data_IF_700277645911
#
_entry.id   IF_700277645911
#
_cell.length_a   1.000
_cell.length_b   1.000
_cell.length_c   1.000
_cell.angle_alpha   90.00
_cell.angle_beta   90.00
_cell.angle_gamma   90.00
#
_symmetry.space_group_name_H-M   'P 1'
#
loop_
_entity.id
_entity.type
_entity.pdbx_description
1 polymer ?
#
# COMPACT_ATOMS: atom_id res chain seq x y z
N UNK A 1 16.45 -7.53 2.90
CA UNK A 1 17.74 -8.15 3.47
C UNK A 1 18.15 -8.24 4.54
N UNK A 2 18.80 -9.71 4.96
CA UNK A 2 18.95 -9.81 6.35
C UNK A 2 20.23 -9.37 6.81
N UNK A 3 20.56 -8.70 7.80
CA UNK A 3 21.62 -8.60 8.53
C UNK A 3 22.24 -8.42 9.69
N UNK A 4 23.65 -8.82 10.32
CA UNK A 4 23.78 -8.65 11.41
C UNK A 4 23.95 -7.73 12.31
N UNK A 5 23.66 -7.33 13.19
CA UNK A 5 23.49 -5.96 14.00
C UNK A 5 23.75 -6.41 16.07
N UNK A 6 24.83 -6.03 16.48
CA UNK A 6 24.83 -5.92 18.12
C UNK A 6 24.51 -7.91 18.15
N UNK A 7 25.59 -8.86 16.94
CA UNK A 7 24.99 -10.13 17.94
C UNK A 7 23.59 -10.40 17.34
N UNK A 8 22.99 -9.87 16.81
CA UNK A 8 21.53 -10.54 16.30
C UNK A 8 21.34 -10.36 14.76
N UNK A 9 20.52 -11.37 14.09
CA UNK A 9 20.54 -11.23 13.10
C UNK A 9 19.25 -10.64 12.98
N UNK A 10 19.53 -9.54 11.71
CA UNK A 10 18.09 -8.51 11.44
C UNK A 10 17.79 -9.09 9.89
N UNK A 11 16.19 -9.05 9.88
CA UNK A 11 16.10 -8.60 8.71
C UNK A 11 15.15 -7.26 8.56
N UNK A 12 16.11 -6.90 7.34
CA UNK A 12 15.30 -5.29 6.60
C UNK A 12 13.52 -5.36 6.68
N UNK A 13 13.04 -4.80 7.17
CA UNK A 13 11.42 -4.46 7.37
C UNK A 13 11.31 -3.91 5.92
N UNK A 14 9.97 -4.81 5.58
CA UNK A 14 9.28 -3.84 4.00
C UNK A 14 8.34 -2.95 4.83
N UNK A 15 8.79 -1.72 3.83
CA UNK A 15 7.57 -0.40 4.16
C UNK A 15 6.40 -0.51 3.19
N UNK A 16 4.95 -0.74 3.66
CA UNK A 16 3.97 -0.71 3.07
C UNK A 16 3.31 0.90 2.89
N UNK A 17 3.12 1.01 2.12
CA UNK A 17 2.12 2.23 1.54
C UNK A 17 0.62 1.39 1.12
N UNK A 18 -0.35 1.94 1.45
CA UNK A 18 -1.61 1.57 1.09
C UNK A 18 -2.30 2.59 0.57
N UNK A 19 -2.79 2.74 -0.70
CA UNK A 19 -3.51 3.57 -1.73
C UNK A 19 -5.01 3.31 -1.24
N UNK A 20 -5.42 4.38 -0.75
CA UNK A 20 -6.88 4.25 -0.50
C UNK A 20 -6.82 3.95 0.88
N UNK A 21 -7.20 5.27 1.52
CA UNK A 21 -7.97 5.03 3.29
C UNK A 21 -9.43 4.73 3.76
N UNK A 22 -10.27 4.63 2.64
CA UNK A 22 -11.64 3.96 3.15
C UNK A 22 -11.36 2.19 3.62
N UNK A 23 -12.61 1.85 4.07
CA UNK A 23 -12.52 0.83 4.86
C UNK A 23 -11.99 -0.68 4.80
N UNK A 24 -11.79 -1.02 3.39
CA UNK A 24 -11.10 -1.68 2.45
C UNK A 24 -9.65 -1.55 3.04
N UNK A 25 -9.13 -0.78 2.71
CA UNK A 25 -7.68 -0.16 3.07
C UNK A 25 -7.15 0.23 4.71
N UNK A 26 -8.09 0.66 5.52
CA UNK A 26 -7.74 0.61 7.07
C UNK A 26 -8.21 -0.82 7.50
N UNK A 27 -9.04 -1.62 7.07
CA UNK A 27 -8.73 -3.20 7.58
C UNK A 27 -8.00 -4.38 6.99
N UNK A 28 -7.49 -3.82 5.65
CA UNK A 28 -6.03 -4.21 5.35
C UNK A 28 -4.92 -3.65 6.34
N UNK A 29 -4.81 -2.71 6.60
CA UNK A 29 -3.36 -2.23 7.82
C UNK A 29 -3.76 -3.10 8.63
N UNK A 30 -5.00 -2.93 9.58
CA UNK A 30 -5.12 -3.65 10.77
C UNK A 30 -4.77 -4.96 10.58
N UNK A 31 -5.35 -5.63 9.74
CA UNK A 31 -4.74 -6.61 9.19
C UNK A 31 -3.52 -7.09 9.43
N UNK A 32 -2.55 -6.15 8.48
CA UNK A 32 -0.95 -6.37 8.25
C UNK A 32 -0.44 -5.88 9.59
N UNK A 33 -0.75 -5.23 10.24
CA UNK A 33 -0.18 -4.93 11.57
C UNK A 33 -0.33 -6.10 12.70
N UNK A 34 -1.63 -6.40 12.69
CA UNK A 34 -1.92 -8.01 13.75
C UNK A 34 -0.92 -8.88 13.25
N UNK A 35 -0.50 -9.36 12.08
CA UNK A 35 0.01 -10.56 11.71
C UNK A 35 1.74 -10.43 11.61
N UNK A 36 1.71 -9.24 11.57
CA UNK A 36 3.88 -8.81 11.62
C UNK A 36 4.09 -9.40 10.72
N UNK A 37 3.75 -10.30 9.53
CA UNK A 37 4.22 -10.86 8.49
C UNK A 37 4.69 -10.57 6.79
N UNK A 38 4.00 -9.31 6.65
CA UNK A 38 4.42 -8.59 5.26
C UNK A 38 5.16 -7.80 5.27
N UNK A 39 5.38 -6.70 6.71
CA UNK A 39 5.90 -5.80 6.65
C UNK A 39 5.06 -4.74 7.65
N UNK A 40 5.59 -3.32 7.73
CA UNK A 40 5.19 -2.57 8.82
C UNK A 40 4.27 -1.28 7.53
N UNK A 41 3.09 -1.27 7.70
CA UNK A 41 2.51 -0.22 7.32
C UNK A 41 2.66 1.37 7.91
N UNK A 42 3.61 1.72 6.94
CA UNK A 42 4.22 3.24 6.98
C UNK A 42 3.28 4.69 6.97
N UNK A 43 2.08 4.56 5.70
CA UNK A 43 1.26 5.46 5.45
C UNK A 43 0.21 4.88 4.49
N UNK A 44 -1.16 5.76 4.81
CA UNK A 44 -1.66 5.72 3.60
C UNK A 44 -1.93 7.17 2.42
N UNK A 45 -2.18 6.99 1.46
CA UNK A 45 -2.40 7.32 0.39
C UNK A 45 -4.00 8.05 0.29
N UNK A 46 -4.60 9.37 -0.08
CA UNK A 46 -5.90 9.33 -0.32
C UNK A 46 -6.50 10.49 -0.88
N UNK A 47 -7.08 11.02 -1.54
CA UNK A 47 -7.43 11.92 -2.56
C UNK A 47 -8.53 12.74 -1.92
N UNK A 48 -9.06 12.12 -0.73
CA UNK A 48 -9.73 12.74 0.42
C UNK A 48 -9.78 13.99 1.01
N UNK A 49 -9.75 15.02 0.55
CA UNK A 49 -8.79 16.16 1.28
C UNK A 49 -9.40 16.29 2.73
N UNK A 50 -10.19 15.67 3.21
CA UNK A 50 -10.92 15.70 4.44
C UNK A 50 -9.51 14.44 5.02
N UNK A 51 -9.41 13.40 4.58
CA UNK A 51 -8.56 12.56 5.70
C UNK A 51 -7.10 12.91 5.37
N UNK A 52 -6.47 13.92 4.64
CA UNK A 52 -4.74 14.43 4.27
C UNK A 52 -4.62 14.81 5.54
N UNK A 53 -3.45 14.56 6.31
CA UNK A 53 -2.85 15.29 7.29
C UNK A 53 -3.66 14.48 8.81
N UNK A 54 -4.48 13.30 8.49
CA UNK A 54 -5.09 12.75 10.19
C UNK A 54 -4.43 11.32 9.59
N UNK A 55 -4.73 10.46 11.04
CA UNK A 55 -3.96 9.43 11.17
C UNK A 55 -5.01 8.26 11.49
N UNK A 56 -4.76 7.17 11.20
CA UNK A 56 -5.47 5.82 11.15
C UNK A 56 -4.74 5.35 12.16
N UNK A 57 -5.26 4.89 13.52
CA UNK A 57 -4.19 4.16 14.89
C UNK A 57 -3.26 4.11 14.48
N UNK A 58 -2.70 5.55 14.05
CA UNK A 58 -1.57 6.11 14.35
C UNK A 58 -0.31 5.77 12.95
N UNK A 59 -1.00 5.73 11.91
CA UNK A 59 -0.92 5.42 10.28
C UNK A 59 -1.53 6.88 9.87
N UNK A 60 -0.08 7.26 9.48
CA UNK A 60 -0.78 8.91 9.11
C UNK A 60 -1.07 9.08 7.38
N UNK A 61 -2.24 9.39 6.74
CA UNK A 61 -2.48 9.95 5.83
C UNK A 61 -1.41 11.30 5.32
N UNK A 62 -0.88 10.75 3.98
CA UNK A 62 0.22 11.24 4.01
C UNK A 62 0.07 12.52 3.09
N UNK A 63 -1.35 12.23 1.91
CA UNK A 63 -1.08 13.33 1.26
C UNK A 63 -2.08 12.29 0.30
N UNK A 64 -2.49 13.20 -0.98
CA UNK A 64 -2.97 12.90 -2.08
C UNK A 64 -2.24 11.46 -3.16
N UNK A 65 -2.64 11.06 -4.37
CA UNK A 65 -2.04 9.49 -4.26
C UNK A 65 -0.95 9.78 -5.20
N UNK A 66 -1.25 11.27 -5.87
CA UNK A 66 0.23 11.91 -6.21
C UNK A 66 1.27 11.44 -5.74
N UNK A 67 1.19 12.30 -4.43
CA UNK A 67 2.37 12.46 -3.40
C UNK A 67 3.42 10.79 -3.43
N UNK A 68 2.67 9.64 -3.75
CA UNK A 68 3.30 8.38 -3.17
C UNK A 68 5.08 8.64 -3.84
N UNK A 69 5.12 9.37 -4.66
CA UNK A 69 6.12 8.95 -5.83
C UNK A 69 7.24 10.06 -4.93
N UNK A 70 7.08 10.74 -4.16
CA UNK A 70 7.70 11.38 -3.15
C UNK A 70 8.26 10.68 -2.07
N UNK A 71 7.64 9.61 -1.85
CA UNK A 71 8.61 9.10 -0.41
C UNK A 71 8.95 8.01 -0.93
N UNK A 72 8.56 7.36 -2.34
CA UNK A 72 9.54 6.49 -3.04
C UNK A 72 10.90 6.53 -3.02
N UNK A 73 11.40 7.80 -2.96
CA UNK A 73 12.69 8.56 -3.35
C UNK A 73 13.57 7.97 -2.27
N UNK A 74 13.07 7.62 -0.71
CA UNK A 74 13.84 7.61 0.47
C UNK A 74 13.85 6.24 0.43
N UNK A 75 13.02 5.38 -0.09
CA UNK A 75 12.77 4.10 0.63
C UNK A 75 12.31 3.08 -0.70
N UNK A 76 13.60 2.44 -1.30
CA UNK A 76 13.79 1.33 -2.48
C UNK A 76 13.21 0.12 -1.89
N UNK A 77 12.99 -0.12 -0.77
CA UNK A 77 12.79 -1.78 -0.09
C UNK A 77 10.48 -1.52 0.24
N UNK A 78 10.60 -0.36 -0.28
CA UNK A 78 8.96 -0.07 -0.36
C UNK A 78 7.63 -0.88 -1.02
N UNK A 79 6.55 -1.29 -0.70
CA UNK A 79 5.83 -2.21 -1.59
C UNK A 79 4.71 -1.05 -1.26
N UNK A 80 3.59 -1.23 -2.88
CA UNK A 80 2.42 -0.33 -2.38
C UNK A 80 1.32 -1.57 -2.62
N UNK A 81 0.21 -1.28 -2.09
CA UNK A 81 -1.20 -1.79 -1.91
C UNK A 81 -2.32 -0.83 -2.31
N UNK A 82 -3.00 -1.62 -3.96
CA UNK A 82 -4.24 -0.79 -3.61
C UNK A 82 -4.68 -1.23 -3.42
N UNK A 83 -6.05 -0.76 -2.46
CA UNK A 83 -6.92 -0.91 -1.67
C UNK A 83 -8.34 -0.13 -2.12
N UNK A 84 -9.03 0.10 -3.02
CA UNK A 84 -9.83 0.74 -3.49
C UNK A 84 -11.16 -0.09 -4.43
N UNK A 85 -11.69 -0.82 -3.71
CA UNK A 85 -12.42 -1.93 -4.27
C UNK A 85 -13.45 -1.22 -5.62
N UNK A 86 -13.99 -0.18 -4.91
CA UNK A 86 -14.84 0.79 -6.19
C UNK A 86 -14.41 1.50 -7.03
N UNK A 87 -12.69 1.13 -7.46
CA UNK A 87 -11.69 1.80 -8.25
C UNK A 87 -12.57 1.61 -9.99
N UNK A 88 -12.02 3.08 -10.65
CA UNK A 88 -12.66 2.61 -12.36
C UNK A 88 -11.54 1.98 -12.81
N UNK A 89 -11.53 0.89 -13.60
CA UNK A 89 -10.23 0.69 -14.37
C UNK A 89 -8.85 1.55 -14.43
N UNK A 90 -9.66 2.88 -15.60
CA UNK A 90 -9.02 3.69 -15.76
C UNK A 90 -8.02 4.53 -14.65
N UNK A 91 -8.81 4.50 -13.50
CA UNK A 91 -8.44 5.44 -12.73
C UNK A 91 -7.20 4.15 -11.70
N UNK A 92 -7.31 3.27 -12.15
CA UNK A 92 -6.22 1.99 -11.41
C UNK A 92 -4.97 1.80 -12.51
N UNK A 93 -5.26 2.06 -13.94
CA UNK A 93 -4.33 2.02 -14.76
C UNK A 93 -3.12 3.43 -14.24
N UNK A 94 -3.87 4.25 -13.99
CA UNK A 94 -3.28 5.78 -14.39
C UNK A 94 -2.16 5.34 -12.85
N UNK A 95 -2.62 4.94 -11.86
CA UNK A 95 -2.31 4.85 -10.35
C UNK A 95 -0.87 3.66 -10.63
N UNK A 96 -1.40 2.69 -11.05
CA UNK A 96 -0.25 1.51 -11.47
C UNK A 96 0.98 1.70 -12.40
N UNK A 97 0.48 2.74 -13.39
CA UNK A 97 1.82 2.76 -13.87
C UNK A 97 2.26 4.10 -13.20
N UNK A 98 1.83 5.05 -12.63
CA UNK A 98 2.48 6.22 -11.71
C UNK A 98 3.54 5.18 -10.93
N UNK A 99 3.12 4.29 -10.17
CA UNK A 99 3.54 3.96 -8.43
C UNK A 99 4.50 2.83 -9.53
N UNK A 100 4.77 2.33 -11.18
CA UNK A 100 5.28 1.76 -11.64
C UNK A 100 6.88 2.81 -12.32
N UNK A 101 6.47 3.96 -12.27
CA UNK A 101 7.45 4.96 -12.79
C UNK A 101 8.20 5.76 -11.77
N UNK A 102 7.15 5.70 -10.36
CA UNK A 102 8.11 5.90 -9.19
C UNK A 102 9.27 5.19 -8.84
N UNK A 103 9.27 3.92 -9.16
CA UNK A 103 10.32 2.91 -9.04
C UNK A 103 10.04 1.78 -8.29
N UNK A 104 8.69 1.76 -8.01
CA UNK A 104 7.99 0.28 -6.88
C UNK A 104 7.76 -0.71 -8.19
N UNK A 105 8.61 -1.97 -7.31
CA UNK A 105 9.19 -3.19 -8.19
C UNK A 105 7.35 -4.62 -7.26
N UNK A 106 6.66 -3.97 -6.09
CA UNK A 106 5.96 -4.40 -5.67
C UNK A 106 5.11 -3.77 -5.46
N UNK A 107 3.79 -4.09 -6.36
CA UNK A 107 2.51 -3.73 -6.49
C UNK A 107 1.46 -4.92 -6.22
N UNK A 108 0.69 -4.60 -5.33
CA UNK A 108 -0.39 -5.53 -4.92
C UNK A 108 -1.79 -4.94 -5.64
N UNK A 109 -2.41 -5.50 -5.82
CA UNK A 109 -4.21 -4.99 -6.15
C UNK A 109 -4.98 -5.92 -5.28
N UNK A 110 -5.49 -5.38 -4.47
CA UNK A 110 -6.87 -5.61 -3.60
C UNK A 110 -8.17 -5.97 -4.67
N UNK A 111 -8.66 -6.92 -5.04
CA UNK A 111 -9.73 -7.07 -5.76
C UNK A 111 -10.92 -6.22 -5.93
N UNK A 112 -11.29 -5.98 -7.17
CA UNK A 112 -12.58 -5.00 -7.15
C UNK A 112 -13.76 -5.87 -6.50
N UNK A 113 -15.00 -4.67 -5.91
CA UNK A 113 -15.89 -5.20 -5.18
C UNK A 113 -16.85 -6.50 -6.39
N UNK A 114 -16.66 -6.40 -7.40
CA UNK A 114 -17.57 -7.08 -8.13
C UNK A 114 -16.69 -8.67 -8.46
N UNK A 115 -15.08 -9.29 -8.37
CA UNK A 115 -14.29 -10.08 -7.73
C UNK A 115 -14.94 -10.67 -6.74
N UNK A 116 -15.10 -10.01 -5.86
CA UNK A 116 -15.72 -10.49 -4.53
C UNK A 116 -16.97 -11.10 -4.26
N UNK A 117 -18.00 -10.39 -5.42
CA UNK A 117 -18.98 -11.20 -5.45
C UNK A 117 -19.03 -12.42 -6.37
N UNK A 118 -18.17 -12.63 -6.72
CA UNK A 118 -17.84 -14.12 -7.98
C UNK A 118 -16.84 -14.43 -7.12
N UNK A 119 -16.74 -14.39 -5.99
CA UNK A 119 -16.09 -15.85 -4.90
C UNK A 119 -14.33 -15.79 -5.45
N UNK A 120 -14.38 -14.57 -6.80
CA UNK A 120 -12.40 -14.68 -7.21
C UNK A 120 -11.98 -13.82 -6.35
N UNK A 121 -12.42 -13.27 -4.86
CA UNK A 121 -11.21 -12.47 -4.65
C UNK A 121 -10.50 -12.95 -4.06
N UNK A 122 -8.94 -12.31 -4.09
CA UNK A 122 -7.49 -12.61 -4.00
C UNK A 122 -6.79 -11.26 -4.21
N UNK A 123 -5.91 -11.17 -3.14
CA UNK A 123 -5.00 -10.30 -3.37
C UNK A 123 -3.50 -10.38 -4.40
N UNK A 124 -4.19 -10.24 -5.65
CA UNK A 124 -2.86 -10.09 -6.87
C UNK A 124 -1.80 -9.32 -7.02
N UNK A 125 -0.55 -9.69 -7.29
CA UNK A 125 0.28 -8.95 -7.76
C UNK A 125 0.54 -8.08 -9.19
N UNK A 126 0.03 -6.81 -9.52
CA UNK A 126 0.24 -6.25 -10.78
C UNK A 126 1.23 -6.60 -11.52
N UNK A 127 0.77 -6.70 -13.14
CA UNK A 127 2.01 -7.11 -13.57
C UNK A 127 2.41 -6.13 -15.10
N UNK A 128 3.47 -6.37 -15.71
CA UNK A 128 3.72 -5.20 -16.66
C UNK A 128 2.44 -5.39 -17.84
#
# INVERSE_FOLDING_TARGET
MIYEREGKIMREETKIYIIGAGLAGTNLAEQITRKKVFGTVAAFFDDDAKKIGTSIKGIPILGPISEVTKVFRAEKTAEALIAIPSIRIERLQEIYVSLKQSGFTKIKILPTLSQVIDGTAHLVQARD
#
